data_IF_896890575578
#
_entry.id   IF_896890575578
#
_cell.length_a   1.000
_cell.length_b   1.000
_cell.length_c   1.000
_cell.angle_alpha   90.00
_cell.angle_beta   90.00
_cell.angle_gamma   90.00
#
_symmetry.space_group_name_H-M   'P 1'
#
loop_
_entity.id
_entity.type
_entity.pdbx_description
1 polymer ?
#
# COMPACT_ATOMS: atom_id res chain seq x y z
N UNK A 1 20.39 -8.31 32.43
CA UNK A 1 20.49 -7.97 31.50
C UNK A 1 21.29 -9.24 30.55
N UNK A 2 21.44 -10.75 31.31
CA UNK A 2 21.67 -11.95 31.09
C UNK A 2 20.59 -12.75 30.71
N UNK A 3 19.60 -12.46 30.83
CA UNK A 3 18.40 -13.32 30.66
C UNK A 3 17.94 -12.74 29.07
N UNK A 4 18.08 -11.37 29.02
CA UNK A 4 17.95 -10.84 27.70
C UNK A 4 18.41 -11.24 26.46
N UNK A 5 19.98 -11.20 26.89
CA UNK A 5 20.84 -11.90 25.85
C UNK A 5 20.76 -13.64 25.64
N UNK A 6 20.30 -14.27 26.56
CA UNK A 6 20.32 -16.04 26.51
C UNK A 6 19.11 -15.63 25.29
N UNK A 7 17.99 -15.16 25.68
CA UNK A 7 16.54 -15.14 25.49
C UNK A 7 16.73 -15.03 23.58
N UNK A 8 17.50 -13.72 23.61
CA UNK A 8 18.12 -13.29 21.90
C UNK A 8 19.26 -14.78 21.16
N UNK A 9 20.21 -15.39 21.84
CA UNK A 9 20.89 -16.25 21.79
C UNK A 9 20.07 -17.62 21.29
N UNK A 10 19.25 -17.76 22.17
CA UNK A 10 17.96 -18.95 22.00
C UNK A 10 17.38 -19.03 20.83
N UNK A 11 16.44 -17.55 20.33
CA UNK A 11 16.07 -17.29 19.50
C UNK A 11 16.73 -16.97 17.98
N UNK A 12 17.93 -16.61 17.92
CA UNK A 12 18.50 -17.03 16.67
C UNK A 12 19.67 -18.04 16.45
N UNK A 13 19.12 -18.97 17.00
CA UNK A 13 19.68 -20.25 16.15
C UNK A 13 18.12 -20.59 15.37
N UNK A 14 18.41 -20.10 14.43
CA UNK A 14 18.10 -20.15 12.88
C UNK A 14 17.86 -21.65 12.69
N UNK A 15 16.57 -22.36 13.26
CA UNK A 15 16.41 -23.58 12.21
C UNK A 15 15.40 -23.66 11.10
N UNK A 16 16.49 -22.99 10.25
CA UNK A 16 16.22 -23.41 8.41
C UNK A 16 15.39 -24.74 8.78
N UNK A 17 14.58 -24.50 8.96
CA UNK A 17 13.39 -25.39 7.94
C UNK A 17 12.89 -25.17 6.90
N UNK A 18 13.53 -25.48 5.47
CA UNK A 18 13.03 -25.20 4.42
C UNK A 18 11.64 -25.73 3.80
N UNK A 19 11.16 -26.43 4.74
CA UNK A 19 9.82 -26.35 4.33
C UNK A 19 8.81 -25.84 4.98
N UNK A 20 8.69 -25.42 6.40
CA UNK A 20 7.70 -24.60 6.63
C UNK A 20 6.89 -23.20 5.82
N UNK A 21 8.62 -22.57 5.12
CA UNK A 21 7.57 -21.49 4.64
C UNK A 21 7.22 -21.78 3.26
N UNK A 22 7.23 -22.49 2.50
CA UNK A 22 6.57 -23.37 1.55
C UNK A 22 4.96 -23.75 1.74
N UNK A 23 4.46 -23.51 2.73
CA UNK A 23 3.04 -23.39 3.65
C UNK A 23 2.17 -22.39 3.47
N UNK A 24 3.51 -21.25 3.46
CA UNK A 24 2.55 -20.11 3.84
C UNK A 24 1.89 -19.90 2.32
N UNK A 25 1.20 -18.94 2.50
CA UNK A 25 0.11 -18.04 1.02
C UNK A 25 1.49 -16.95 0.21
N UNK A 26 1.69 -17.81 -0.79
CA UNK A 26 2.68 -17.63 -1.95
C UNK A 26 2.38 -16.26 -2.35
N UNK A 27 1.20 -15.74 -2.85
CA UNK A 27 0.81 -14.53 -3.29
C UNK A 27 -0.17 -13.31 -2.62
N UNK A 28 -1.31 -13.90 -1.87
CA UNK A 28 -2.24 -12.88 -1.28
C UNK A 28 -2.50 -13.34 0.05
N UNK A 29 -2.01 -12.74 1.29
CA UNK A 29 -1.89 -12.42 2.38
C UNK A 29 -3.14 -12.25 2.73
N UNK A 30 -3.83 -11.28 4.00
CA UNK A 30 -4.86 -10.19 3.68
C UNK A 30 -5.27 -9.38 2.87
N UNK A 31 -6.49 -8.65 2.49
CA UNK A 31 -6.72 -8.33 1.62
C UNK A 31 -6.12 -6.97 1.67
N UNK A 32 -5.77 -6.24 2.20
CA UNK A 32 -4.76 -5.02 2.12
C UNK A 32 -3.76 -4.98 1.34
N UNK A 33 -3.03 -6.29 0.94
CA UNK A 33 -2.14 -6.87 0.26
C UNK A 33 -2.22 -5.61 -1.42
N UNK A 34 -3.18 -6.16 -1.86
CA UNK A 34 -3.14 -5.89 -3.38
C UNK A 34 -3.56 -4.50 -3.30
N UNK A 35 -3.88 -3.34 -2.24
CA UNK A 35 -4.24 -2.34 -2.25
C UNK A 35 -3.56 -1.32 -3.18
N UNK A 36 -2.52 -1.81 -3.69
CA UNK A 36 -1.44 -0.57 -4.74
C UNK A 36 -0.84 -1.77 -5.42
N UNK A 37 -0.06 -1.41 -6.05
CA UNK A 37 0.94 -1.75 -6.74
C UNK A 37 1.95 -1.29 -6.23
N UNK A 38 3.34 -1.72 -6.08
CA UNK A 38 4.30 -1.12 -5.59
C UNK A 38 5.52 -2.04 -6.08
N UNK A 39 6.82 -1.04 -6.41
CA UNK A 39 8.23 -1.52 -6.85
C UNK A 39 8.69 -2.58 -5.64
N UNK A 40 9.49 -3.68 -5.99
CA UNK A 40 10.54 -4.77 -5.26
C UNK A 40 9.56 -5.45 -4.10
N UNK A 41 8.30 -5.52 -4.20
CA UNK A 41 7.62 -6.57 -2.86
C UNK A 41 7.86 -7.84 -2.99
N UNK A 42 7.83 -8.29 -1.89
CA UNK A 42 7.78 -9.90 -1.19
C UNK A 42 6.89 -9.91 -1.25
N UNK A 43 6.25 -11.68 -1.12
CA UNK A 43 5.48 -12.59 -0.76
C UNK A 43 5.06 -12.07 0.89
N UNK A 44 4.07 -11.64 0.96
CA UNK A 44 3.10 -12.17 2.81
C UNK A 44 3.90 -12.35 3.48
N UNK A 45 3.93 -13.97 3.18
CA UNK A 45 4.40 -15.48 3.90
C UNK A 45 6.16 -14.93 4.34
N UNK A 46 6.76 -14.51 3.34
CA UNK A 46 8.31 -14.30 4.03
C UNK A 46 8.05 -13.79 5.22
N UNK A 47 7.71 -12.21 5.37
CA UNK A 47 7.91 -11.91 6.57
C UNK A 47 6.93 -12.16 7.63
N UNK A 48 5.88 -12.78 7.47
CA UNK A 48 4.92 -13.74 8.20
C UNK A 48 5.91 -14.86 9.10
N UNK A 49 6.54 -15.79 8.43
CA UNK A 49 7.53 -16.75 8.52
C UNK A 49 8.31 -15.66 10.21
N UNK A 50 9.04 -15.32 9.75
CA UNK A 50 10.03 -14.28 11.11
C UNK A 50 9.31 -13.77 11.80
N UNK A 51 8.50 -12.94 11.87
CA UNK A 51 7.77 -12.48 12.94
C UNK A 51 7.57 -13.51 13.75
N UNK A 52 6.67 -14.51 13.58
CA UNK A 52 6.06 -15.77 13.82
C UNK A 52 7.29 -16.48 14.88
N UNK A 53 8.26 -16.57 14.21
CA UNK A 53 9.69 -16.93 14.86
C UNK A 53 10.61 -16.58 16.15
N UNK A 54 10.63 -14.95 15.63
CA UNK A 54 11.09 -14.07 16.66
C UNK A 54 10.39 -13.02 17.59
N UNK A 55 9.24 -13.46 17.22
CA UNK A 55 8.66 -12.96 18.29
C UNK A 55 7.07 -13.24 18.72
N UNK A 56 6.60 -12.49 20.05
CA UNK A 56 5.21 -13.48 20.59
C UNK A 56 4.14 -11.96 19.96
N UNK A 57 2.60 -12.47 19.96
CA UNK A 57 1.56 -11.74 20.19
C UNK A 57 1.68 -10.23 21.11
N UNK A 58 1.87 -9.16 20.34
CA UNK A 58 1.82 -7.71 21.57
C UNK A 58 3.17 -7.38 21.60
N UNK A 59 3.87 -8.21 20.36
CA UNK A 59 5.77 -7.51 20.33
C UNK A 59 5.37 -6.42 19.32
N UNK A 60 6.56 -5.53 19.17
CA UNK A 60 7.00 -4.47 18.04
C UNK A 60 7.73 -5.18 16.95
N UNK A 61 6.98 -4.55 15.79
CA UNK A 61 7.98 -4.93 14.69
C UNK A 61 8.62 -4.44 13.71
N UNK A 62 9.51 -3.67 13.82
CA UNK A 62 9.71 -2.31 13.20
C UNK A 62 10.24 -2.80 11.65
N UNK A 63 9.78 -2.37 10.39
CA UNK A 63 10.50 -2.50 9.18
C UNK A 63 11.15 -1.31 8.73
N UNK A 64 12.45 -1.08 8.82
CA UNK A 64 12.85 0.51 8.15
C UNK A 64 13.22 0.98 6.85
N UNK A 65 12.58 0.03 6.00
CA UNK A 65 12.35 -0.41 4.40
C UNK A 65 11.07 -0.44 4.15
N UNK A 66 9.57 -0.04 4.54
CA UNK A 66 8.27 -0.76 4.76
C UNK A 66 7.56 -0.84 3.58
N UNK A 67 8.22 0.43 2.33
CA UNK A 67 7.65 0.20 1.18
C UNK A 67 6.46 0.03 1.27
N UNK A 68 5.44 -0.44 0.72
CA UNK A 68 4.06 -0.66 0.56
C UNK A 68 3.47 -1.40 2.13
N UNK A 69 4.33 -1.40 3.00
CA UNK A 69 3.96 -1.99 4.31
C UNK A 69 3.22 -3.37 4.56
N UNK A 70 4.44 -4.32 3.77
CA UNK A 70 3.89 -5.93 3.76
C UNK A 70 4.48 -6.06 5.32
N UNK A 71 5.11 -6.45 5.45
CA UNK A 71 6.17 -6.67 6.58
C UNK A 71 5.33 -6.33 8.03
N UNK A 72 4.88 -4.79 7.82
CA UNK A 72 4.08 -4.11 9.04
C UNK A 72 2.20 -4.74 9.07
N UNK A 73 2.39 -5.05 8.27
CA UNK A 73 0.52 -5.31 7.97
C UNK A 73 0.87 -6.93 8.80
N UNK A 74 1.68 -7.75 8.33
CA UNK A 74 1.85 -9.26 8.23
C UNK A 74 1.83 -9.26 10.10
N UNK A 75 2.69 -8.40 10.63
CA UNK A 75 2.76 -8.24 12.05
C UNK A 75 1.30 -8.18 12.56
N UNK A 76 0.83 -6.94 12.46
CA UNK A 76 -0.56 -6.42 12.48
C UNK A 76 -1.64 -7.77 12.76
N UNK A 77 -1.24 -8.08 11.49
CA UNK A 77 -2.49 -8.94 11.24
C UNK A 77 -1.83 -10.88 12.49
N UNK A 78 -0.96 -11.18 12.64
CA UNK A 78 -0.15 -11.66 13.67
C UNK A 78 -0.28 -11.87 15.00
N UNK A 79 -1.14 -9.88 15.74
CA UNK A 79 -1.83 -9.85 17.10
C UNK A 79 -0.01 -9.42 17.41
N UNK A 80 0.61 -8.90 16.62
CA UNK A 80 1.81 -7.92 16.84
C UNK A 80 1.89 -6.19 16.14
N UNK A 81 2.35 -5.43 16.58
CA UNK A 81 2.52 -3.84 16.27
C UNK A 81 3.21 -3.40 15.18
N UNK A 82 2.73 -3.08 14.11
CA UNK A 82 4.03 -3.57 12.93
C UNK A 82 4.20 -1.88 12.68
N UNK A 83 5.34 -1.83 12.98
CA UNK A 83 5.92 0.29 12.80
C UNK A 83 6.44 -0.39 11.37
N UNK A 84 6.30 1.09 10.54
CA UNK A 84 7.15 1.11 8.98
C UNK A 84 7.83 2.22 9.10
N UNK A 85 8.68 2.38 8.55
CA UNK A 85 9.17 3.62 8.16
C UNK A 85 10.07 3.64 6.12
N UNK A 86 10.06 4.25 5.91
CA UNK A 86 10.51 4.86 4.25
C UNK A 86 10.67 5.95 4.29
N UNK A 87 11.18 6.45 3.52
CA UNK A 87 11.79 7.75 2.63
C UNK A 87 10.78 8.32 1.57
N UNK A 88 10.06 7.51 0.96
CA UNK A 88 8.82 7.69 0.57
C UNK A 88 7.28 8.00 0.88
N UNK A 89 6.62 9.12 0.79
CA UNK A 89 5.55 9.82 1.05
C UNK A 89 4.69 8.57 0.55
N UNK A 90 4.65 8.15 -0.50
CA UNK A 90 3.58 7.28 -0.94
C UNK A 90 3.71 5.96 -0.11
N UNK A 91 5.03 5.20 -0.01
CA UNK A 91 4.97 4.65 1.07
C UNK A 91 4.70 4.57 2.61
N UNK A 92 4.89 5.62 3.34
CA UNK A 92 3.97 5.79 4.65
C UNK A 92 2.74 6.16 4.08
N UNK A 93 2.26 6.94 3.02
CA UNK A 93 0.46 6.72 3.17
C UNK A 93 0.40 4.93 2.80
N UNK A 94 1.05 4.52 2.29
CA UNK A 94 0.31 2.90 1.84
C UNK A 94 0.14 1.89 3.39
N UNK A 95 1.36 1.82 3.83
CA UNK A 95 1.72 1.53 5.67
C UNK A 95 1.05 1.60 6.69
N UNK A 96 1.10 2.97 7.09
CA UNK A 96 -0.05 3.75 7.71
C UNK A 96 -1.35 3.51 7.28
N UNK A 97 -2.34 3.74 5.46
CA UNK A 97 -3.63 2.80 5.88
C UNK A 97 -3.82 1.51 6.34
N UNK A 98 -2.64 0.95 5.93
CA UNK A 98 -2.68 -0.92 6.12
C UNK A 98 -3.21 -1.57 7.90
N UNK A 99 -1.90 -0.52 8.55
CA UNK A 99 -1.60 -0.96 9.73
C UNK A 99 -2.54 -0.17 11.37
N UNK A 100 -3.41 1.12 10.41
CA UNK A 100 -3.92 1.56 11.26
C UNK A 100 -5.94 2.27 10.48
N UNK A 101 -6.24 1.05 9.90
CA UNK A 101 -7.26 1.15 9.07
C UNK A 101 -8.40 1.80 10.03
N UNK A 102 -9.16 2.88 9.35
CA UNK A 102 -10.53 3.59 9.84
C UNK A 102 -11.76 2.42 9.80
N UNK A 103 -12.90 2.79 10.47
CA UNK A 103 -14.12 2.20 10.37
C UNK A 103 -14.59 2.41 8.84
N UNK A 104 -15.46 1.16 8.60
CA UNK A 104 -16.12 1.44 7.73
C UNK A 104 -17.39 2.33 7.47
N UNK A 105 -18.16 2.27 8.28
CA UNK A 105 -18.72 3.81 8.48
C UNK A 105 -17.96 5.46 8.34
N UNK A 106 -16.58 5.61 8.73
CA UNK A 106 -15.54 6.61 8.43
C UNK A 106 -15.71 6.83 7.48
N UNK A 107 -15.46 5.37 6.71
CA UNK A 107 -15.06 6.14 5.54
C UNK A 107 -16.18 6.18 4.59
N UNK A 108 -16.96 5.48 4.61
CA UNK A 108 -18.09 5.83 4.04
C UNK A 108 -18.89 7.10 4.00
N UNK A 109 -19.27 7.66 5.16
CA UNK A 109 -19.20 8.99 5.54
C UNK A 109 -18.13 10.26 4.88
N UNK A 110 -17.28 9.92 4.78
CA UNK A 110 -16.40 10.56 4.36
C UNK A 110 -16.17 10.80 2.85
N UNK A 111 -16.48 9.65 2.19
CA UNK A 111 -16.65 9.68 0.48
C UNK A 111 -18.02 10.41 0.32
N UNK A 112 -19.19 10.13 1.05
CA UNK A 112 -20.32 10.95 0.73
C UNK A 112 -20.17 12.45 0.65
N UNK A 113 -19.21 12.94 1.93
CA UNK A 113 -18.80 14.29 2.49
C UNK A 113 -18.28 14.55 0.75
N UNK A 114 -17.33 14.03 0.06
CA UNK A 114 -16.59 14.44 -0.75
C UNK A 114 -17.40 14.57 -2.06
N UNK A 115 -18.28 13.46 -1.88
CA UNK A 115 -18.68 13.50 -3.42
C UNK A 115 -20.18 14.87 -3.03
N UNK A 116 -20.87 15.28 -2.26
CA UNK A 116 -21.66 16.12 -2.08
C UNK A 116 -20.60 17.52 -2.19
N UNK A 117 -19.37 17.73 -1.72
CA UNK A 117 -18.87 19.23 -1.67
C UNK A 117 -18.16 19.06 -3.12
N UNK A 118 -18.34 18.12 -3.97
CA UNK A 118 -17.50 17.99 -4.90
C UNK A 118 -18.24 19.40 -6.13
N UNK A 119 -16.83 19.95 -6.13
CA UNK A 119 -16.57 21.17 -6.77
C UNK A 119 -15.63 20.89 -8.36
N UNK A 120 -15.48 21.19 -9.49
CA UNK A 120 -14.75 21.18 -10.59
C UNK A 120 -13.99 21.64 -9.78
N UNK A 121 -12.25 21.84 -10.21
CA UNK A 121 -11.70 22.47 -10.07
C UNK A 121 -10.78 23.12 -11.73
N UNK A 122 -9.91 24.29 -11.25
CA UNK A 122 -9.44 24.51 -12.28
C UNK A 122 -8.05 23.17 -13.00
N UNK A 123 -8.10 23.19 -13.66
CA UNK A 123 -6.56 22.29 -14.09
C UNK A 123 -5.85 22.88 -15.11
N UNK A 124 -5.54 24.19 -14.83
CA UNK A 124 -4.70 24.98 -16.11
C UNK A 124 -3.14 25.13 -15.33
N UNK A 125 -3.02 25.02 -14.42
CA UNK A 125 -2.20 25.11 -13.40
C UNK A 125 -1.19 23.50 -13.32
N UNK A 126 -2.27 22.63 -13.55
CA UNK A 126 -1.54 21.63 -13.52
C UNK A 126 -0.24 20.85 -14.43
N UNK A 127 0.92 20.53 -14.70
CA UNK A 127 2.03 20.51 -15.57
C UNK A 127 1.52 19.86 -16.65
N UNK A 128 2.01 19.68 -17.94
CA UNK A 128 1.01 19.40 -18.85
C UNK A 128 1.64 18.13 -19.30
N UNK A 129 2.89 17.55 -18.58
CA UNK A 129 3.13 15.96 -18.47
C UNK A 129 2.27 15.22 -17.39
N UNK A 130 1.72 15.67 -16.69
CA UNK A 130 0.46 15.20 -15.69
C UNK A 130 -0.58 15.15 -16.71
N UNK A 131 -1.03 16.39 -17.17
CA UNK A 131 -2.31 16.50 -17.82
C UNK A 131 -2.44 15.68 -19.03
N UNK A 132 -1.62 15.35 -19.69
CA UNK A 132 -0.92 14.41 -20.67
C UNK A 132 -1.77 12.70 -20.27
N UNK A 133 -1.59 12.54 -18.90
CA UNK A 133 -1.90 10.94 -18.59
C UNK A 133 -3.08 10.85 -17.85
N UNK A 134 -3.93 11.78 -17.98
CA UNK A 134 -5.20 11.81 -17.48
C UNK A 134 -6.43 12.00 -18.01
N UNK A 135 -7.53 11.86 -18.20
CA UNK A 135 -8.93 12.54 -18.91
C UNK A 135 -8.87 13.59 -18.76
N UNK A 136 -8.93 14.73 -19.25
CA UNK A 136 -9.13 16.35 -18.83
C UNK A 136 -10.72 16.88 -18.60
N UNK A 137 -11.59 15.87 -19.27
CA UNK A 137 -12.73 16.17 -18.77
C UNK A 137 -13.12 15.38 -17.10
N UNK A 138 -12.95 14.07 -17.28
CA UNK A 138 -13.01 13.74 -15.94
C UNK A 138 -12.27 13.89 -14.84
N UNK A 139 -11.34 12.61 -15.36
CA UNK A 139 -10.16 11.99 -14.46
C UNK A 139 -9.51 13.15 -13.47
N UNK A 140 -9.05 13.81 -14.69
CA UNK A 140 -8.15 15.16 -13.82
C UNK A 140 -8.46 15.65 -12.71
N UNK A 141 -9.67 16.77 -13.65
CA UNK A 141 -10.42 17.53 -12.17
C UNK A 141 -10.86 16.45 -10.77
N UNK A 142 -11.07 15.60 -11.06
CA UNK A 142 -11.64 14.37 -9.84
C UNK A 142 -10.13 13.99 -9.19
N UNK A 143 -9.53 13.97 -9.35
CA UNK A 143 -8.00 13.83 -9.01
C UNK A 143 -7.46 15.21 -8.40
N UNK A 144 -7.42 16.33 -8.67
CA UNK A 144 -7.31 17.39 -8.57
C UNK A 144 -7.96 17.53 -7.25
N UNK A 145 -9.04 17.73 -7.31
CA UNK A 145 -10.27 17.61 -6.50
C UNK A 145 -9.74 17.05 -4.93
N UNK A 146 -9.92 15.58 -5.15
CA UNK A 146 -9.50 14.63 -3.93
C UNK A 146 -7.60 15.06 -3.15
N UNK A 147 -6.91 15.55 -4.52
CA UNK A 147 -5.68 15.96 -3.93
C UNK A 147 -5.75 17.47 -2.95
N UNK A 148 -6.59 18.22 -3.51
CA UNK A 148 -6.71 19.23 -2.82
C UNK A 148 -7.34 19.18 -1.00
N UNK A 149 -8.35 17.96 -0.92
CA UNK A 149 -9.35 17.52 -0.06
C UNK A 149 -8.80 16.94 0.94
N UNK A 150 -8.13 15.67 0.53
CA UNK A 150 -7.82 14.80 1.61
C UNK A 150 -5.93 15.05 1.81
N UNK A 151 -6.35 14.69 3.75
CA UNK A 151 -5.01 15.20 4.17
C UNK A 151 -4.23 13.78 4.50
N UNK A 152 -3.09 13.29 4.23
CA UNK A 152 -2.44 12.52 4.93
C UNK A 152 -2.56 12.31 6.10
N UNK A 153 -2.61 13.42 7.29
CA UNK A 153 -2.56 13.72 8.61
C UNK A 153 -3.55 12.93 9.22
N UNK A 154 -5.40 12.71 8.40
CA UNK A 154 -5.87 12.40 9.08
C UNK A 154 -6.24 11.01 8.93
N UNK A 155 -6.32 9.95 9.17
CA UNK A 155 -7.00 8.27 9.18
C UNK A 155 -7.70 8.02 8.08
N UNK A 156 -8.71 8.72 7.79
CA UNK A 156 -9.27 8.48 7.33
C UNK A 156 -9.14 9.01 5.51
N UNK A 157 -8.72 10.15 5.39
CA UNK A 157 -8.06 10.76 4.29
C UNK A 157 -6.79 10.04 3.92
N UNK A 158 -5.78 9.20 4.95
CA UNK A 158 -4.58 8.27 4.71
C UNK A 158 -5.45 7.33 3.95
N UNK A 159 -6.52 6.37 4.05
CA UNK A 159 -7.17 5.37 3.80
C UNK A 159 -7.62 5.27 2.49
N UNK A 160 -8.20 6.57 2.11
CA UNK A 160 -8.45 7.09 0.40
C UNK A 160 -7.48 7.19 -0.61
N UNK A 161 -6.50 8.13 0.39
CA UNK A 161 -4.84 8.38 -0.63
C UNK A 161 -4.37 7.23 -0.91
N UNK A 162 -4.47 6.00 -0.03
CA UNK A 162 -3.65 4.64 -0.39
C UNK A 162 -4.48 4.47 -1.52
N UNK A 163 -6.15 4.19 -1.42
CA UNK A 163 -6.57 3.52 -2.06
C UNK A 163 -6.83 4.23 -4.17
N UNK A 164 -6.75 5.29 -3.62
CA UNK A 164 -6.90 6.36 -4.75
C UNK A 164 -5.54 6.17 -5.32
N UNK A 165 -4.01 6.02 -4.85
CA UNK A 165 -3.29 5.39 -5.45
C UNK A 165 -3.34 4.17 -6.62
N UNK A 166 -3.68 2.98 -5.20
CA UNK A 166 -3.96 2.07 -5.97
C UNK A 166 -5.00 1.84 -7.13
N UNK A 167 -6.07 2.92 -7.52
CA UNK A 167 -7.28 2.54 -8.69
C UNK A 167 -6.27 3.69 -9.74
N UNK A 168 -5.03 4.38 -9.22
CA UNK A 168 -3.91 5.20 -10.46
C UNK A 168 -3.75 4.04 -11.28
N UNK A 169 -3.04 3.10 -10.33
CA UNK A 169 -2.15 2.18 -11.18
C UNK A 169 -3.26 0.92 -12.31
N UNK A 170 -3.93 1.51 -12.72
CA UNK A 170 -4.63 0.65 -13.38
C UNK A 170 -4.33 0.25 -14.86
N UNK A 171 -5.24 -1.02 -15.44
CA UNK A 171 -5.02 -0.92 -16.81
C UNK A 171 -5.32 -0.04 -18.00
N UNK A 172 -4.83 -0.27 -19.25
CA UNK A 172 -6.08 0.50 -20.47
C UNK A 172 -7.06 -0.46 -20.83
N UNK A 173 -7.86 1.10 -20.76
CA UNK A 173 -9.65 -0.22 -21.35
C UNK A 173 -9.89 0.37 -22.32
N UNK A 174 -9.61 -0.35 -23.44
CA UNK A 174 -9.53 0.19 -25.07
C UNK A 174 -11.50 0.42 -25.13
N UNK A 175 -12.29 -0.46 -24.39
CA UNK A 175 -13.38 -0.24 -24.38
C UNK A 175 -13.73 1.53 -24.45
N UNK A 176 -13.44 2.31 -24.14
CA UNK A 176 -13.89 3.54 -23.58
C UNK A 176 -12.70 4.66 -24.31
N UNK A 177 -11.60 4.14 -25.07
CA UNK A 177 -10.42 4.75 -25.58
C UNK A 177 -10.09 6.43 -24.65
N UNK A 178 -10.01 5.87 -23.45
CA UNK A 178 -9.81 7.33 -22.22
C UNK A 178 -8.66 6.43 -21.23
N UNK A 179 -7.37 6.71 -21.47
CA UNK A 179 -6.17 6.32 -20.75
C UNK A 179 -6.74 6.95 -19.44
N UNK A 180 -7.58 6.25 -18.79
CA UNK A 180 -8.19 7.03 -17.47
C UNK A 180 -6.96 6.53 -15.72
N UNK A 181 -6.00 6.06 -16.20
CA UNK A 181 -5.03 5.59 -15.47
C UNK A 181 -3.20 5.63 -15.73
N UNK A 182 -2.73 5.95 -14.71
CA UNK A 182 -1.30 5.95 -14.68
C UNK A 182 -0.88 4.60 -14.71
N UNK A 183 -0.76 3.98 -15.43
CA UNK A 183 0.01 2.81 -15.66
C UNK A 183 1.59 2.64 -15.17
N UNK A 184 1.73 3.19 -13.89
CA UNK A 184 3.39 2.89 -13.01
C UNK A 184 3.34 1.91 -12.76
N UNK A 185 2.34 0.63 -12.81
CA UNK A 185 3.28 -0.77 -12.90
C UNK A 185 4.40 -0.81 -13.81
N UNK A 186 5.41 -1.01 -13.00
CA UNK A 186 6.70 -0.97 -13.75
C UNK A 186 6.43 -1.81 -15.01
N UNK A 187 6.39 -0.61 -16.00
CA UNK A 187 5.57 -1.68 -17.71
C UNK A 187 6.26 -2.92 -17.37
N UNK A 188 5.02 -3.70 -17.01
CA UNK A 188 5.48 -4.86 -17.42
C UNK A 188 6.10 -5.16 -18.41
N UNK A 189 7.49 -5.35 -18.95
CA UNK A 189 8.57 -4.82 -19.54
C UNK A 189 8.06 -6.49 -20.20
N UNK A 190 7.59 -7.47 -19.67
CA UNK A 190 6.92 -8.91 -20.05
C UNK A 190 6.01 -8.51 -20.72
N UNK A 191 4.89 -8.08 -20.52
CA UNK A 191 3.61 -7.70 -21.34
C UNK A 191 3.82 -6.81 -22.91
N UNK A 192 5.02 -6.28 -22.70
CA UNK A 192 5.31 -5.90 -23.91
C UNK A 192 5.49 -6.78 -24.87
N UNK A 193 4.19 -6.82 -26.03
CA UNK A 193 4.35 -8.31 -26.74
C UNK A 193 5.62 -7.56 -27.78
N UNK A 194 6.42 -8.46 -28.16
CA UNK A 194 7.84 -8.17 -29.04
C UNK A 194 7.04 -7.33 -29.96
N UNK A 195 6.31 -6.95 -30.32
CA UNK A 195 5.42 -6.56 -32.07
C UNK A 195 5.74 -4.89 -31.36
N UNK A 196 5.61 -4.37 -30.26
CA UNK A 196 6.43 -2.58 -30.18
C UNK A 196 7.31 -2.63 -30.61
#
# INVERSE_FOLDING_TARGET
>A
MEALTSTIEERTKLRWDDNNWKHLPKRWGHSFHPMCSYLAMFPPGIPRYFIEQFTEPGDIVLDPFSGRGTAPLEACVSGRVGIGIDLSPLAHILTAAKVDPPSLNSVLKRIDELRIGYKRPNVDDVPDDIRMLFDGRLTLPQIVYLRNELSHRKRVDRFLLASLAGILHGGYNDAMNNSSYLSISMPNTFSMSPNY
#
